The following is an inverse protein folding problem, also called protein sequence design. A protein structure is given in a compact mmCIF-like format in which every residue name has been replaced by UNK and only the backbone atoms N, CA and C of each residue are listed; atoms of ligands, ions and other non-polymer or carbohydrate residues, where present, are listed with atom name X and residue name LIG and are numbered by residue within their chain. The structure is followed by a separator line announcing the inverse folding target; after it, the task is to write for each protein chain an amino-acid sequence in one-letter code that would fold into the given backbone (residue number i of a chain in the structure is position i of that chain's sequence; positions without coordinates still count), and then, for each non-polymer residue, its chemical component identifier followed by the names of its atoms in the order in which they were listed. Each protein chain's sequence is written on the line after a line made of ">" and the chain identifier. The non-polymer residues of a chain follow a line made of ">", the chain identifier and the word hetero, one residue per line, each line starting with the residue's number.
data_IF_867892043244
#
_entry.id   IF_867892043244
#
_cell.length_a   1.000
_cell.length_b   1.000
_cell.length_c   1.000
_cell.angle_alpha   90.00
_cell.angle_beta   90.00
_cell.angle_gamma   90.00
#
_symmetry.space_group_name_H-M   'P 1'
#
loop_
_entity.id
_entity.type
_entity.pdbx_description
1 polymer ?
#
# COMPACT_ATOMS: atom_id res chain seq x y z
N UNK A 1 -24.98 8.87 15.88
CA UNK A 1 -25.64 8.27 14.61
C UNK A 1 -24.72 6.77 14.90
N UNK A 2 -25.94 5.15 14.73
CA UNK A 2 -25.63 4.22 14.90
C UNK A 2 -24.34 3.65 14.34
N UNK A 3 -23.54 3.04 15.15
CA UNK A 3 -22.26 2.56 14.66
C UNK A 3 -22.42 1.49 13.59
N UNK A 4 -21.65 2.09 12.62
CA UNK A 4 -21.91 1.18 11.32
C UNK A 4 -21.34 -0.20 11.64
N UNK A 5 -21.70 -1.32 11.97
CA UNK A 5 -20.74 -2.03 12.18
C UNK A 5 -20.14 -2.92 11.27
N UNK A 6 -18.89 -2.42 10.83
CA UNK A 6 -17.75 -2.48 10.30
C UNK A 6 -17.13 -4.41 10.31
N UNK A 7 -16.88 -5.11 9.27
CA UNK A 7 -16.67 -6.02 9.30
C UNK A 7 -14.86 -6.57 9.22
N UNK A 8 -14.21 -5.00 8.38
CA UNK A 8 -12.71 -4.68 8.48
C UNK A 8 -12.54 -3.82 8.89
N UNK A 9 -11.27 -3.78 9.21
CA UNK A 9 -10.36 -2.61 9.34
C UNK A 9 -9.63 -2.63 7.99
N UNK A 10 -9.21 -1.05 7.75
CA UNK A 10 -8.36 -0.97 6.46
C UNK A 10 -7.60 0.15 6.89
N UNK A 11 -6.43 -0.40 6.31
CA UNK A 11 -4.78 0.13 6.80
C UNK A 11 -3.86 0.45 5.68
N UNK A 12 -3.78 1.38 5.32
CA UNK A 12 -3.22 1.93 4.35
C UNK A 12 -1.82 2.28 4.83
N UNK A 13 -1.24 1.76 3.79
CA UNK A 13 0.74 2.33 3.68
C UNK A 13 0.77 3.03 2.35
N UNK A 14 1.47 4.44 2.63
CA UNK A 14 1.51 5.13 1.79
C UNK A 14 3.20 5.72 1.65
N UNK A 15 3.31 6.41 0.64
CA UNK A 15 5.00 6.97 0.55
C UNK A 15 5.49 6.54 -0.77
N UNK A 16 7.10 7.13 -1.15
CA UNK A 16 7.33 7.35 -2.62
C UNK A 16 7.43 5.29 -2.73
N UNK A 17 7.41 4.93 -4.24
CA UNK A 17 8.28 4.03 -4.81
C UNK A 17 9.80 3.42 -4.45
N UNK A 18 9.74 2.52 -4.06
CA UNK A 18 11.20 1.99 -3.45
C UNK A 18 11.20 2.42 -2.03
N UNK A 19 10.15 2.84 -1.22
CA UNK A 19 10.21 3.34 -0.02
C UNK A 19 10.27 1.74 1.23
N UNK A 20 9.33 0.99 1.01
CA UNK A 20 9.79 -0.23 1.65
C UNK A 20 8.44 -0.63 2.09
N UNK A 21 7.33 0.09 1.37
CA UNK A 21 5.44 -0.18 1.87
C UNK A 21 5.43 -1.57 1.38
N UNK A 22 5.42 -2.81 0.24
CA UNK A 22 5.10 -3.56 0.47
C UNK A 22 6.09 -4.69 1.35
N UNK A 23 7.48 -4.46 1.77
CA UNK A 23 8.40 -5.51 2.84
C UNK A 23 7.37 -5.17 4.18
N UNK A 24 7.26 -4.23 4.40
CA UNK A 24 6.08 -3.71 5.57
C UNK A 24 5.28 -4.37 5.71
N UNK A 25 4.62 -4.26 4.95
CA UNK A 25 2.98 -5.08 4.86
C UNK A 25 3.00 -6.40 4.37
N UNK A 26 4.04 -7.39 3.99
CA UNK A 26 4.59 -8.36 4.12
C UNK A 26 4.55 -8.83 6.09
N UNK A 27 5.87 -8.21 6.28
CA UNK A 27 6.09 -8.23 7.70
C UNK A 27 4.87 -7.78 8.94
N UNK A 28 4.35 -7.11 8.30
CA UNK A 28 2.91 -6.53 9.73
C UNK A 28 1.89 -8.07 8.89
N UNK A 29 1.68 -8.43 7.93
CA UNK A 29 0.58 -9.58 7.84
C UNK A 29 1.03 -10.92 8.14
N UNK A 30 2.67 -11.12 8.62
CA UNK A 30 2.93 -12.62 9.22
C UNK A 30 3.04 -12.30 10.88
N UNK A 31 3.23 -10.99 11.49
CA UNK A 31 2.91 -10.60 12.74
C UNK A 31 1.37 -10.97 13.34
N UNK A 32 0.85 -10.11 12.44
CA UNK A 32 -0.76 -10.19 13.09
C UNK A 32 -1.58 -11.22 12.71
N UNK A 33 -2.57 -12.45 13.51
CA UNK A 33 -2.94 -13.10 13.58
C UNK A 33 -3.98 -13.09 12.16
N UNK A 34 -4.52 -14.42 11.36
CA UNK A 34 -5.19 -14.07 10.34
C UNK A 34 -6.87 -14.03 10.07
N UNK A 35 -6.89 -12.89 11.29
CA UNK A 35 -7.92 -12.38 10.89
C UNK A 35 -8.31 -11.87 9.16
N UNK A 36 -8.45 -12.95 8.04
CA UNK A 36 -8.75 -12.71 6.72
C UNK A 36 -7.62 -11.33 5.65
N UNK A 37 -7.41 -12.11 4.73
CA UNK A 37 -6.10 -11.92 3.88
C UNK A 37 -6.56 -10.54 3.25
N UNK A 38 -5.22 -10.09 3.57
CA UNK A 38 -5.43 -8.34 2.76
C UNK A 38 -5.35 -8.63 1.41
N UNK A 39 -6.01 -7.55 1.07
CA UNK A 39 -5.78 -7.08 -0.69
C UNK A 39 -4.57 -6.41 -0.54
N UNK A 40 -3.76 -7.39 -1.31
CA UNK A 40 -2.35 -6.43 -2.89
C UNK A 40 -3.56 -5.68 -3.42
N UNK A 41 -3.33 -4.55 -3.09
CA UNK A 41 -3.54 -3.31 -4.68
C UNK A 41 -2.60 -2.66 -4.82
N UNK A 42 -1.56 -3.21 -6.07
CA UNK A 42 -0.56 -2.17 -6.60
C UNK A 42 -1.83 -1.53 -7.64
N UNK A 43 -1.29 -0.26 -7.78
CA UNK A 43 -2.82 0.24 -8.60
C UNK A 43 -1.86 0.29 -10.13
N UNK A 44 -2.27 -0.72 -10.79
CA UNK A 44 -2.29 -0.71 -11.99
C UNK A 44 -3.91 -1.22 -13.06
N UNK A 45 -4.21 -0.86 -14.08
CA UNK A 45 -5.46 -1.18 -14.83
C UNK A 45 -5.20 -2.67 -15.60
N UNK A 46 -6.27 -3.94 -15.07
CA UNK A 46 -6.59 -4.59 -16.37
C UNK A 46 -6.65 -4.07 -17.69
N UNK A 47 -6.35 -4.23 -18.68
CA UNK A 47 -6.49 -3.83 -19.96
C UNK A 47 -7.98 -4.30 -20.32
N UNK A 48 -8.78 -3.36 -19.89
CA UNK A 48 -10.23 -3.45 -20.77
C UNK A 48 -9.66 -3.39 -22.38
N UNK A 49 -9.71 -4.31 -23.16
CA UNK A 49 -9.79 -4.35 -24.82
C UNK A 49 -11.01 -3.24 -25.16
N UNK A 50 -10.91 -2.62 -24.77
CA UNK A 50 -11.86 -1.18 -25.52
C UNK A 50 -10.72 0.45 -25.48
N UNK A 51 -10.62 0.67 -26.92
CA UNK A 51 -9.90 1.65 -26.77
C UNK A 51 -10.09 3.22 -26.20
N UNK A 52 -11.43 3.17 -25.41
CA UNK A 52 -11.88 4.24 -25.19
C UNK A 52 -11.41 4.90 -23.92
N UNK A 53 -10.57 4.48 -23.17
CA UNK A 53 -10.15 4.80 -21.25
C UNK A 53 -8.50 4.82 -22.28
N UNK A 54 -8.39 6.84 -21.48
CA UNK A 54 -7.46 7.47 -21.66
C UNK A 54 -6.08 6.68 -21.72
N UNK A 55 -5.46 6.91 -22.83
CA UNK A 55 -3.98 6.19 -22.85
C UNK A 55 -3.55 7.27 -21.88
N UNK A 56 -2.44 6.33 -20.86
CA UNK A 56 -1.36 6.90 -20.36
C UNK A 56 -0.93 8.27 -20.19
N UNK A 57 -0.32 9.26 -19.54
CA UNK A 57 0.02 9.92 -20.27
C UNK A 57 1.28 10.19 -20.80
N UNK A 58 1.73 10.85 -21.67
CA UNK A 58 3.50 10.80 -22.06
C UNK A 58 3.63 12.41 -22.10
N UNK A 59 4.62 12.05 -21.10
CA UNK A 59 5.80 13.10 -20.81
C UNK A 59 6.59 13.72 -22.37
N UNK A 60 6.59 15.20 -22.26
CA UNK A 60 7.49 15.72 -23.04
C UNK A 60 8.77 14.76 -24.06
N UNK A 61 9.33 14.35 -22.77
CA UNK A 61 10.77 13.09 -23.24
C UNK A 61 10.08 12.04 -23.82
N UNK A 62 8.77 11.66 -24.23
CA UNK A 62 8.58 10.51 -25.27
C UNK A 62 8.40 9.11 -23.59
N UNK A 63 8.47 9.36 -22.20
CA UNK A 63 8.15 8.65 -21.41
C UNK A 63 6.62 8.47 -20.77
N UNK A 64 6.53 6.99 -20.95
CA UNK A 64 4.99 6.97 -20.31
C UNK A 64 4.82 7.09 -18.79
N UNK A 65 3.95 8.36 -18.62
CA UNK A 65 3.54 8.09 -16.86
C UNK A 65 2.85 7.47 -16.22
N UNK A 66 3.51 6.22 -15.85
CA UNK A 66 2.65 5.49 -14.60
C UNK A 66 2.69 5.41 -13.45
N UNK A 67 2.89 6.84 -12.88
CA UNK A 67 3.26 6.99 -11.40
C UNK A 67 2.32 8.59 -11.38
N UNK A 68 1.10 8.51 -11.74
CA UNK A 68 -0.09 9.34 -11.70
C UNK A 68 -1.14 8.84 -11.26
N UNK A 69 -2.38 9.13 -11.28
CA UNK A 69 -3.78 9.18 -10.80
C UNK A 69 -4.47 8.43 -11.97
N UNK A 70 -4.05 8.79 -13.08
CA UNK A 70 -5.17 8.29 -14.30
C UNK A 70 -4.68 7.03 -14.55
N UNK A 71 -3.33 6.72 -14.11
CA UNK A 71 -3.00 5.04 -14.26
C UNK A 71 -3.42 4.18 -13.29
N UNK A 72 -4.46 4.56 -12.17
CA UNK A 72 -4.96 4.04 -11.26
C UNK A 72 -6.74 4.11 -11.33
N UNK A 73 -6.94 2.78 -11.51
CA UNK A 73 -8.41 2.33 -11.11
C UNK A 73 -9.28 2.60 -9.90
N UNK A 74 -9.17 3.85 -9.68
CA UNK A 74 -9.74 4.42 -8.55
C UNK A 74 -11.18 4.11 -8.40
N UNK A 75 -12.51 4.33 -9.14
CA UNK A 75 -13.91 3.66 -9.00
C UNK A 75 -13.65 2.23 -8.38
N UNK A 76 -12.85 1.14 -9.27
CA UNK A 76 -13.12 -0.10 -8.41
C UNK A 76 -12.42 0.02 -7.20
N UNK A 77 -11.73 0.50 -7.42
CA UNK A 77 -10.99 0.58 -6.22
C UNK A 77 -12.04 0.57 -4.66
N UNK A 78 -12.53 1.83 -4.93
CA UNK A 78 -13.62 2.06 -3.86
C UNK A 78 -14.45 1.40 -4.16
N UNK A 79 -15.10 0.59 -4.61
CA UNK A 79 -16.50 -0.29 -4.88
C UNK A 79 -15.41 -1.51 -3.89
N UNK A 80 -14.01 -1.87 -4.45
CA UNK A 80 -13.49 -3.12 -3.60
C UNK A 80 -13.47 -2.64 -2.05
N UNK A 81 -13.16 -1.72 -1.81
CA UNK A 81 -12.84 -0.84 -0.37
C UNK A 81 -13.88 -0.79 0.78
N UNK A 82 -15.16 -0.44 -0.63
CA UNK A 82 -16.66 -0.54 0.46
C UNK A 82 -16.96 -1.59 0.51
N UNK A 83 -16.61 -2.48 -0.17
CA UNK A 83 -17.12 -4.52 -0.07
C UNK A 83 -16.18 -5.03 1.09
N UNK A 84 -14.97 -4.50 1.24
CA UNK A 84 -13.99 -5.35 2.11
C UNK A 84 -14.59 -4.35 3.71
N UNK A 85 -14.89 -3.45 3.91
CA UNK A 85 -15.32 -2.76 4.93
C UNK A 85 -16.90 -3.57 5.60
N UNK A 86 -17.82 -3.69 4.26
CA UNK A 86 -19.19 -3.85 4.85
C UNK A 86 -19.06 -5.22 4.68
N UNK A 87 -18.36 -6.50 4.12
CA UNK A 87 -18.52 -7.63 4.13
C UNK A 87 -16.95 -8.42 4.83
N UNK A 88 -16.07 -7.70 4.90
CA UNK A 88 -14.92 -8.51 5.68
C UNK A 88 -13.86 -9.42 4.89
N UNK A 89 -14.27 -9.54 3.70
CA UNK A 89 -14.04 -10.03 2.51
C UNK A 89 -13.77 -9.71 1.36
N UNK A 90 -13.10 -9.91 -0.08
CA UNK A 90 -12.80 -9.51 -1.07
C UNK A 90 -14.02 -9.41 -1.85
N UNK A 91 -14.28 -8.67 -2.78
CA UNK A 91 -15.29 -8.74 -3.57
C UNK A 91 -15.03 -9.92 -4.80
N UNK A 92 -15.77 -11.43 -4.59
CA UNK A 92 -15.95 -12.06 -5.56
C UNK A 92 -16.10 -12.10 -7.41
N UNK A 93 -16.23 -10.80 -7.60
CA UNK A 93 -16.57 -10.49 -9.14
C UNK A 93 -15.02 -9.99 -9.86
N UNK A 94 -15.56 -9.33 -11.28
CA UNK A 94 -14.41 -9.12 -12.08
C UNK A 94 -13.27 -8.15 -11.34
N UNK A 95 -13.99 -7.64 -10.32
CA UNK A 95 -13.11 -6.63 -9.70
C UNK A 95 -12.08 -7.62 -8.83
N UNK A 96 -11.89 -8.38 -8.91
CA UNK A 96 -11.11 -9.55 -8.12
C UNK A 96 -10.11 -9.40 -9.22
N UNK A 97 -10.36 -9.45 -10.60
CA UNK A 97 -9.16 -9.58 -11.62
C UNK A 97 -8.49 -8.72 -11.89
N UNK A 98 -8.94 -7.06 -11.61
CA UNK A 98 -8.46 -6.01 -11.81
C UNK A 98 -7.75 -5.63 -10.40
N UNK A 99 -7.91 -5.77 -9.33
CA UNK A 99 -7.15 -5.81 -7.95
C UNK A 99 -5.95 -6.91 -7.54
N UNK A 100 -6.27 -8.12 -7.80
CA UNK A 100 -5.08 -9.39 -7.90
C UNK A 100 -5.35 -10.27 -9.09
N UNK A 101 -4.14 -10.32 -9.79
CA UNK A 101 -4.42 -11.17 -10.92
C UNK A 101 -4.30 -12.67 -10.54
N UNK A 102 -5.09 -13.32 -9.82
CA UNK A 102 -5.31 -14.72 -9.64
C UNK A 102 -5.17 -15.26 -11.02
N UNK A 103 -4.26 -16.76 -10.37
CA UNK A 103 -4.21 -17.77 -11.74
C UNK A 103 -5.26 -18.27 -11.63
N UNK A 104 -5.79 -18.98 -12.70
CA UNK A 104 -7.34 -19.11 -13.41
C UNK A 104 -7.84 -20.70 -12.60
N UNK A 105 -6.70 -21.51 -11.96
CA UNK A 105 -7.08 -22.53 -11.25
C UNK A 105 -7.60 -22.93 -10.28
N UNK A 106 -8.88 -21.96 -9.74
CA UNK A 106 -9.50 -21.47 -8.67
C UNK A 106 -11.17 -21.31 -9.33
N UNK A 107 -11.77 -22.31 -9.74
CA UNK A 107 -13.24 -22.59 -9.94
C UNK A 107 -13.86 -23.32 -9.07
N UNK A 108 -14.95 -23.29 -8.30
CA UNK A 108 -16.07 -24.18 -7.96
C UNK A 108 -15.75 -24.85 -6.57
N UNK A 109 -15.82 -24.15 -5.45
CA UNK A 109 -15.45 -24.72 -4.22
C UNK A 109 -16.14 -23.68 -3.25
N UNK A 110 -16.87 -24.00 -1.82
CA UNK A 110 -17.88 -22.75 -1.25
C UNK A 110 -16.58 -21.80 -0.77
N UNK A 111 -16.53 -20.75 -1.04
CA UNK A 111 -15.95 -19.53 -0.58
C UNK A 111 -14.52 -19.54 0.67
N UNK A 112 -13.77 -20.46 0.28
CA UNK A 112 -12.17 -20.38 0.76
C UNK A 112 -12.12 -18.77 -0.12
N UNK A 113 -11.90 -17.94 0.74
CA UNK A 113 -11.16 -17.13 -0.01
C UNK A 113 -9.58 -17.17 -0.69
N UNK A 114 -8.94 -16.86 -2.14
CA UNK A 114 -7.85 -17.53 -2.03
C UNK A 114 -6.86 -17.05 -1.52
N UNK A 115 -5.19 -17.99 -1.21
CA UNK A 115 -4.54 -17.18 -1.02
C UNK A 115 -4.12 -16.17 -1.94
N UNK A 116 -4.35 -14.92 -1.68
CA UNK A 116 -3.78 -14.18 -3.11
C UNK A 116 -2.75 -13.03 -3.34
N UNK A 117 -1.85 -14.20 -3.74
CA UNK A 117 -0.48 -13.66 -4.16
C UNK A 117 -0.70 -12.79 -5.04
N UNK A 118 -0.67 -11.57 -5.08
CA UNK A 118 -0.34 -10.65 -6.67
C UNK A 118 0.36 -11.31 -7.27
N UNK A 119 0.97 -10.39 -8.36
CA UNK A 119 1.86 -11.13 -9.68
C UNK A 119 3.20 -10.26 -8.66
N UNK A 120 2.91 -9.02 -8.37
CA UNK A 120 3.99 -8.04 -7.94
C UNK A 120 4.63 -8.49 -6.66
N UNK A 121 3.81 -9.90 -5.82
CA UNK A 121 4.40 -10.22 -4.75
C UNK A 121 5.42 -11.23 -5.55
N UNK A 122 5.35 -11.82 -6.38
CA UNK A 122 6.81 -12.37 -6.95
C UNK A 122 7.85 -11.60 -7.50
N UNK A 123 7.74 -10.43 -7.13
CA UNK A 123 9.06 -9.29 -7.29
C UNK A 123 9.88 -9.57 -6.17
N UNK A 124 11.30 -10.05 -6.83
CA UNK A 124 12.35 -9.91 -5.74
C UNK A 124 12.11 -8.53 -4.52
N UNK A 125 12.42 -8.85 -3.70
CA UNK A 125 12.29 -7.40 -2.29
C UNK A 125 13.90 -8.53 -1.54
N UNK A 126 14.50 -8.62 -2.43
CA UNK A 126 16.03 -8.83 -1.80
C UNK A 126 15.71 -10.12 -0.27
N UNK A 127 16.74 -10.17 0.24
CA UNK A 127 16.99 -10.57 1.73
C UNK A 127 15.99 -9.44 2.72
N UNK A 128 15.48 -10.21 3.74
CA UNK A 128 14.39 -9.48 4.42
C UNK A 128 15.32 -8.53 5.20
N UNK A 129 15.19 -7.50 5.90
CA UNK A 129 15.91 -6.39 6.30
C UNK A 129 15.66 -6.62 7.37
N UNK A 130 14.83 -7.65 8.04
CA UNK A 130 14.61 -7.55 9.61
C UNK A 130 14.88 -8.63 10.05
N UNK A 131 15.53 -9.06 11.47
CA UNK A 131 16.10 -9.78 12.02
C UNK A 131 14.87 -11.00 12.41
N UNK A 132 15.07 -12.23 12.54
CA UNK A 132 14.14 -13.75 12.63
C UNK A 132 13.40 -13.34 14.07
N UNK A 133 15.17 -12.82 14.77
CA UNK A 133 14.43 -12.29 15.85
C UNK A 133 13.23 -11.49 16.82
N UNK A 134 13.68 -10.47 16.00
CA UNK A 134 12.91 -9.17 16.24
C UNK A 134 11.29 -9.75 15.56
N UNK A 135 11.26 -10.28 14.62
CA UNK A 135 9.64 -10.87 13.85
C UNK A 135 9.30 -11.57 14.90
N UNK A 136 9.80 -12.82 15.63
CA UNK A 136 9.15 -13.02 16.83
C UNK A 136 8.49 -12.60 18.03
N UNK A 137 10.00 -11.59 18.29
CA UNK A 137 9.47 -10.63 19.28
C UNK A 137 8.45 -10.04 19.36
N UNK A 138 7.95 -9.42 18.12
CA UNK A 138 7.05 -8.50 17.69
C UNK A 138 5.98 -9.63 17.78
N UNK A 139 5.42 -11.05 17.14
CA UNK A 139 4.66 -11.29 17.30
C UNK A 139 4.43 -12.07 18.75
N UNK A 140 5.36 -12.53 19.34
CA UNK A 140 4.58 -12.45 20.99
C UNK A 140 3.90 -11.36 21.21
N UNK A 141 4.61 -10.24 21.18
CA UNK A 141 4.21 -8.94 21.54
C UNK A 141 2.76 -8.78 21.45
N UNK A 142 2.36 -8.56 19.84
CA UNK A 142 1.39 -8.98 19.50
C UNK A 142 0.20 -10.18 20.02
N UNK A 143 1.12 -11.31 20.04
CA UNK A 143 0.30 -12.46 20.75
C UNK A 143 -0.61 -12.44 22.15
N UNK A 144 0.14 -11.52 22.92
CA UNK A 144 0.26 -11.82 24.14
C UNK A 144 -0.77 -10.38 24.95
N UNK A 145 -0.90 -9.54 23.52
CA UNK A 145 -1.81 -8.18 24.02
C UNK A 145 -2.97 -8.75 23.33
N UNK A 146 -3.27 -9.55 22.23
CA UNK A 146 -4.24 -10.26 21.60
C UNK A 146 -5.22 -11.14 22.55
N UNK A 147 -6.63 -10.27 23.15
CA UNK A 147 -7.61 -10.58 23.15
C UNK A 147 -8.40 -9.81 21.88
N UNK A 148 -7.75 -10.35 20.69
CA UNK A 148 -8.33 -10.23 19.29
C UNK A 148 -9.32 -11.49 18.85
N UNK A 149 -10.63 -11.45 19.70
CA UNK A 149 -11.79 -12.58 19.70
C UNK A 149 -11.61 -13.22 18.42
N UNK A 150 -11.82 -14.42 18.19
CA UNK A 150 -12.34 -14.80 17.04
C UNK A 150 -13.51 -14.65 16.51
N UNK A 151 -13.99 -13.22 16.97
CA UNK A 151 -14.99 -12.37 16.60
C UNK A 151 -15.12 -10.63 16.16
N UNK A 152 -13.54 -10.14 16.20
CA UNK A 152 -13.49 -8.77 15.90
C UNK A 152 -13.31 -8.69 14.27
N UNK A 153 -13.35 -7.12 13.96
CA UNK A 153 -13.09 -7.50 12.36
C UNK A 153 -12.16 -7.63 12.13
N UNK A 154 -11.75 -8.00 10.38
CA UNK A 154 -10.88 -8.35 9.80
C UNK A 154 -9.76 -7.09 9.60
N UNK A 155 -8.83 -7.82 9.31
CA UNK A 155 -7.95 -6.49 8.93
C UNK A 155 -7.30 -7.14 7.42
N UNK A 156 -7.09 -5.95 6.54
CA UNK A 156 -7.36 -5.82 5.08
C UNK A 156 -5.93 -4.42 5.30
N UNK A 157 -4.77 -4.57 4.81
CA UNK A 157 -3.73 -3.63 4.16
C UNK A 157 -4.01 -3.33 2.57
N UNK A 158 -3.70 -1.89 2.34
CA UNK A 158 -3.46 -1.32 1.19
C UNK A 158 -2.32 -0.74 1.28
N UNK A 159 -1.20 -1.33 0.44
CA UNK A 159 -0.09 -0.70 0.32
C UNK A 159 -0.37 0.05 -1.16
N UNK A 160 0.30 1.30 -1.23
CA UNK A 160 0.23 2.19 -2.65
C UNK A 160 1.26 3.20 -2.65
N UNK A 161 1.61 3.46 -4.07
CA UNK A 161 2.37 4.68 -3.44
C UNK A 161 1.88 6.27 -3.87
N UNK A 162 0.50 6.14 -3.71
CA UNK A 162 -0.27 7.35 -4.68
C UNK A 162 -1.37 7.82 -3.27
N UNK A 163 -1.49 6.75 -2.85
CA UNK A 163 -2.88 6.93 -1.84
C UNK A 163 -3.19 8.20 -0.73
N UNK A 164 -2.23 9.10 -0.81
CA UNK A 164 -2.63 10.15 0.11
C UNK A 164 -2.14 11.69 -0.88
N UNK A 165 -3.33 12.05 -1.91
CA UNK A 165 -3.33 12.78 -2.62
C UNK A 165 -5.37 13.43 -2.10
N UNK A 166 -5.55 14.35 -3.07
CA UNK A 166 -6.91 14.89 -3.32
C UNK A 166 -7.48 14.19 -4.32
N UNK A 167 -6.25 13.40 -5.64
CA UNK A 167 -7.24 12.94 -6.42
C UNK A 167 -7.61 11.60 -5.91
N UNK A 168 -7.14 10.62 -4.77
CA UNK A 168 -7.38 9.84 -4.23
C UNK A 168 -8.02 9.58 -3.41
N UNK A 169 -8.60 11.41 -2.56
CA UNK A 169 -9.36 10.91 -1.56
C UNK A 169 -10.94 10.25 -1.47
N UNK A 170 -11.12 9.79 -2.56
CA UNK A 170 -12.49 8.95 -2.49
C UNK A 170 -12.06 7.41 -1.73
N UNK A 171 -10.90 6.78 -1.76
CA UNK A 171 -10.34 5.79 -1.12
C UNK A 171 -9.62 5.92 -0.21
N UNK A 172 -8.55 6.77 0.15
CA UNK A 172 -8.28 7.82 1.36
C UNK A 172 -9.45 7.82 2.50
N UNK A 173 -10.58 7.88 2.26
CA UNK A 173 -11.56 8.12 3.16
C UNK A 173 -12.34 7.00 3.87
N UNK A 174 -12.07 5.92 2.57
CA UNK A 174 -12.31 4.51 3.42
C UNK A 174 -10.76 4.09 4.10
N UNK A 175 -9.91 4.26 4.44
CA UNK A 175 -8.78 4.21 5.40
C UNK A 175 -8.91 3.83 6.83
N UNK A 176 -9.02 3.54 7.65
CA UNK A 176 -8.95 4.23 9.06
C UNK A 176 -8.01 3.86 9.75
N UNK A 177 -6.21 3.44 9.29
CA UNK A 177 -4.66 3.74 9.83
C UNK A 177 -4.41 4.28 8.76
N UNK A 178 -3.57 5.37 8.50
CA UNK A 178 -2.69 5.81 7.15
C UNK A 178 -1.38 5.67 7.52
N UNK A 179 -0.81 4.98 7.11
CA UNK A 179 0.79 4.71 7.74
C UNK A 179 1.75 5.86 6.18
N UNK A 180 2.37 6.87 6.09
CA UNK A 180 3.47 7.27 5.55
C UNK A 180 4.76 6.86 5.89
N UNK A 181 5.66 5.86 4.63
CA UNK A 181 6.87 6.15 4.91
C UNK A 181 7.42 6.57 4.03
N UNK A 182 8.50 7.28 4.96
CA UNK A 182 9.36 8.53 4.27
C UNK A 182 10.68 7.75 3.89
N UNK A 183 11.33 8.63 2.73
CA UNK A 183 12.87 8.41 2.00
C UNK A 183 13.30 9.73 1.23
N UNK A 184 14.46 9.46 1.02
CA UNK A 184 15.46 10.33 0.24
C UNK A 184 15.28 10.28 -1.27
N UNK A 185 15.42 10.66 -1.95
CA UNK A 185 15.72 10.63 -3.20
C UNK A 185 17.13 9.48 -3.84
N UNK A 186 17.87 10.26 -3.02
CA UNK A 186 19.34 9.05 -3.03
C UNK A 186 19.05 7.58 -2.87
N UNK A 187 18.17 7.51 -1.42
CA UNK A 187 17.96 6.04 -1.10
C UNK A 187 16.66 5.29 -2.36
N UNK A 188 15.21 6.04 -2.19
CA UNK A 188 14.78 5.60 -3.28
C UNK A 188 15.32 5.19 -4.83
N UNK A 189 16.41 6.11 -5.28
CA UNK A 189 16.84 6.01 -6.61
C UNK A 189 18.08 4.78 -6.23
N UNK A 190 18.74 4.63 -5.58
CA UNK A 190 19.29 3.21 -5.51
C UNK A 190 18.99 1.99 -5.18
N UNK A 191 17.40 2.15 -4.38
CA UNK A 191 16.91 1.10 -4.04
C UNK A 191 15.79 0.41 -5.30
N UNK A 192 15.91 1.73 -6.74
CA UNK A 192 14.77 1.47 -7.55
C UNK A 192 15.81 0.94 -8.69
N UNK A 193 17.11 1.42 -8.68
CA UNK A 193 18.05 0.94 -9.72
C UNK A 193 18.70 -0.89 -9.45
N UNK A 194 18.14 -0.82 -8.05
CA UNK A 194 18.62 -2.64 -7.37
C UNK A 194 17.70 -3.43 -7.82
N UNK A 195 16.08 -2.86 -8.32
CA UNK A 195 15.75 -3.86 -8.59
C UNK A 195 15.51 -4.92 -9.79
N UNK A 196 15.33 -5.63 -10.30
CA UNK A 196 15.85 -6.76 -11.85
C UNK A 196 15.12 -5.58 -12.69
N UNK A 197 14.02 -5.38 -12.38
CA UNK A 197 12.69 -4.94 -12.99
C UNK A 197 11.30 -5.50 -12.40
N UNK A 198 10.08 -5.57 -12.89
CA UNK A 198 8.98 -5.08 -12.50
C UNK A 198 7.81 -6.34 -13.46
N UNK A 199 7.56 -7.45 -12.78
CA UNK A 199 6.82 -8.32 -13.46
C UNK A 199 5.00 -7.52 -13.26
N UNK A 200 4.62 -7.24 -14.33
CA UNK A 200 3.59 -6.87 -14.87
C UNK A 200 2.66 -8.03 -15.57
N UNK A 201 1.62 -7.40 -15.81
CA UNK A 201 0.52 -8.49 -16.67
C UNK A 201 1.17 -8.44 -17.80
N UNK A 202 1.46 -7.17 -18.55
CA UNK A 202 1.93 -7.59 -19.96
C UNK A 202 3.71 -8.23 -20.15
N UNK A 203 4.07 -8.51 -19.34
CA UNK A 203 5.60 -8.92 -19.18
C UNK A 203 6.38 -8.31 -17.82
N UNK A 204 7.70 -8.34 -18.30
CA UNK A 204 8.82 -7.74 -17.62
C UNK A 204 8.77 -5.77 -17.80
N UNK A 205 8.72 -5.31 -16.60
CA UNK A 205 8.85 -3.85 -17.02
C UNK A 205 9.89 -3.61 -16.34
N UNK A 206 11.27 -3.44 -17.61
CA UNK A 206 12.70 -2.60 -16.77
C UNK A 206 12.14 -0.98 -17.20
N UNK A 207 12.80 0.09 -16.23
CA UNK A 207 12.52 1.36 -16.28
C UNK A 207 13.24 1.90 -17.41
N UNK A 208 13.35 3.04 -18.25
CA UNK A 208 14.14 3.49 -19.01
C UNK A 208 15.14 4.12 -18.58
N UNK A 209 15.85 4.61 -19.08
CA UNK A 209 17.41 5.35 -18.59
C UNK A 209 16.52 7.01 -18.25
N UNK A 210 16.56 7.04 -16.78
CA UNK A 210 16.26 8.38 -16.50
C UNK A 210 15.04 8.62 -15.90
N UNK A 211 14.31 7.28 -15.69
CA UNK A 211 12.48 7.16 -15.23
C UNK A 211 12.45 7.99 -14.04
N UNK A 212 13.50 7.10 -13.33
CA UNK A 212 13.59 7.91 -11.85
C UNK A 212 13.13 9.02 -11.29
N UNK A 213 14.12 10.17 -12.10
CA UNK A 213 14.52 11.62 -12.22
C UNK A 213 13.31 12.59 -13.26
N UNK A 214 12.92 11.45 -14.26
CA UNK A 214 11.67 12.28 -15.18
C UNK A 214 10.23 11.77 -14.64
N UNK A 215 10.03 10.84 -14.29
CA UNK A 215 8.72 10.61 -13.76
C UNK A 215 8.43 10.39 -12.17
N UNK A 216 9.60 9.43 -12.05
CA UNK A 216 8.86 8.60 -10.57
C UNK A 216 9.08 9.81 -9.39
N UNK A 217 9.89 10.12 -9.21
CA UNK A 217 10.31 10.96 -7.91
C UNK A 217 9.62 12.57 -8.17
N UNK A 218 9.77 13.23 -9.50
CA UNK A 218 8.87 14.15 -10.29
C UNK A 218 7.04 14.19 -9.72
N UNK A 219 6.81 12.78 -9.41
CA UNK A 219 5.54 12.83 -8.82
C UNK A 219 5.32 12.41 -7.89
N UNK A 220 6.09 11.46 -7.30
CA UNK A 220 6.16 11.95 -5.50
C UNK A 220 5.72 13.14 -5.29
N UNK A 221 6.69 13.69 -5.67
CA UNK A 221 6.85 15.06 -4.82
C UNK A 221 5.23 16.37 -5.11
N UNK A 222 4.79 15.62 -6.81
CA UNK A 222 3.95 16.70 -6.82
C UNK A 222 2.62 15.95 -5.71
N UNK A 223 2.71 14.86 -5.83
CA UNK A 223 1.50 14.20 -5.14
C UNK A 223 1.40 14.33 -3.62
N UNK A 224 2.69 14.63 -2.96
CA UNK A 224 3.04 14.78 -1.54
C UNK A 224 3.53 15.67 -0.97
N UNK A 225 3.71 16.71 -1.98
CA UNK A 225 4.58 18.35 -1.13
C UNK A 225 3.51 19.07 -0.81
N UNK A 226 2.21 18.87 -0.58
CA UNK A 226 1.58 19.56 0.27
C UNK A 226 1.46 19.21 1.51
N UNK A 227 1.97 17.39 1.72
CA UNK A 227 2.08 17.32 3.74
C UNK A 227 3.67 18.11 3.94
N UNK A 228 4.07 19.02 3.49
CA UNK A 228 5.84 19.39 3.77
C UNK A 228 5.77 20.80 3.43
N UNK A 229 6.47 21.66 4.60
CA UNK A 229 6.27 23.39 4.32
C UNK A 229 7.31 23.10 3.05
N UNK A 230 7.07 24.42 1.79
CA UNK A 230 7.88 24.77 0.87
C UNK A 230 7.50 23.67 -0.14
N UNK A 231 7.00 22.29 0.19
CA UNK A 231 7.03 21.20 -0.85
C UNK A 231 8.30 20.42 -0.97
N UNK A 232 9.32 20.54 0.15
CA UNK A 232 10.39 19.60 0.18
C UNK A 232 9.94 18.24 0.81
N UNK A 233 9.52 17.33 0.29
CA UNK A 233 9.30 15.90 0.97
C UNK A 233 10.12 15.70 1.60
N UNK A 234 11.42 15.79 1.33
CA UNK A 234 12.72 15.25 2.36
C UNK A 234 12.37 16.20 3.72
N UNK A 235 12.20 17.71 4.15
CA UNK A 235 11.84 18.46 5.35
C UNK A 235 10.97 17.85 6.10
N UNK A 236 10.84 18.47 7.09
CA UNK A 236 9.79 17.58 8.61
C UNK A 236 8.57 18.22 7.85
N UNK A 237 7.71 17.24 7.96
CA UNK A 237 6.23 17.09 7.17
C UNK A 237 5.37 18.17 8.59
N UNK A 238 4.28 19.14 7.94
CA UNK A 238 3.31 19.75 8.74
C UNK A 238 2.79 18.82 9.30
N UNK A 239 3.03 19.13 10.75
CA UNK A 239 2.35 18.11 11.73
C UNK A 239 1.14 18.61 12.10
N UNK A 240 0.10 19.39 11.42
CA UNK A 240 -1.26 19.64 11.68
C UNK A 240 -1.99 19.42 10.23
N UNK A 241 -1.13 19.36 9.08
CA UNK A 241 -1.28 19.24 7.96
C UNK A 241 -2.08 17.32 8.08
N UNK A 242 -0.98 16.89 8.29
CA UNK A 242 -1.01 15.43 8.70
C UNK A 242 -1.98 14.80 9.82
N UNK A 243 -2.18 15.13 11.03
CA UNK A 243 -3.21 15.52 11.94
C UNK A 243 -4.55 15.39 11.24
N UNK A 244 -5.24 16.75 10.55
CA UNK A 244 -6.03 16.98 9.81
C UNK A 244 -6.52 15.87 8.89
N UNK A 245 -5.67 15.14 8.42
CA UNK A 245 -5.73 13.92 7.59
C UNK A 245 -5.36 12.81 7.71
N UNK A 246 -5.46 12.48 9.37
CA UNK A 246 -5.34 11.22 10.31
C UNK A 246 -3.43 10.47 9.63
N UNK A 247 -3.02 11.11 9.25
CA UNK A 247 -1.73 10.71 8.32
C UNK A 247 -0.92 10.08 9.56
N UNK A 248 -0.06 9.16 9.67
CA UNK A 248 0.81 8.57 10.80
C UNK A 248 2.19 8.62 9.99
N UNK A 249 3.42 9.09 10.47
CA UNK A 249 4.69 8.71 9.77
C UNK A 249 5.76 9.34 11.29
N UNK A 250 6.89 8.53 11.20
CA UNK A 250 7.94 8.55 12.23
C UNK A 250 8.35 9.88 12.42
N UNK A 251 7.98 11.25 12.79
CA UNK A 251 8.54 12.60 13.19
C UNK A 251 9.74 12.46 13.46
N UNK A 252 10.18 11.77 14.51
CA UNK A 252 11.51 11.90 15.48
C UNK A 252 12.81 11.44 14.55
N UNK A 253 12.42 10.67 13.07
CA UNK A 253 13.52 9.89 12.96
C UNK A 253 14.02 10.62 11.37
N UNK A 254 13.48 11.12 10.85
CA UNK A 254 14.06 11.98 9.50
C UNK A 254 13.14 10.84 8.73
N UNK A 255 13.94 11.47 7.20
CA UNK A 255 13.75 10.48 6.30
C UNK A 255 14.69 9.02 6.02
N UNK A 256 14.47 8.04 5.62
CA UNK A 256 15.36 6.82 5.33
C UNK A 256 15.64 5.87 6.89
N UNK A 257 14.96 5.67 7.99
CA UNK A 257 14.34 4.89 9.02
C UNK A 257 14.60 3.22 7.95
N UNK A 258 15.45 2.80 9.20
CA UNK A 258 15.75 1.49 8.98
C UNK A 258 14.43 0.46 8.69
N UNK A 259 14.28 -1.16 8.14
CA UNK A 259 13.24 -1.45 8.17
C UNK A 259 12.53 -2.05 9.77
N UNK A 260 13.79 -2.09 10.28
CA UNK A 260 13.29 -2.98 11.82
C UNK A 260 12.65 -2.11 12.72
N UNK A 261 13.85 -0.90 12.88
CA UNK A 261 12.65 0.13 13.86
C UNK A 261 11.39 0.79 12.81
N UNK A 262 11.13 0.93 11.58
CA UNK A 262 9.98 1.46 10.97
C UNK A 262 9.30 -0.06 11.32
N UNK A 263 9.44 -1.05 11.46
CA UNK A 263 8.50 -2.42 11.33
C UNK A 263 7.69 -2.23 12.96
N UNK A 264 8.84 -2.21 14.23
CA UNK A 264 8.59 -1.76 15.71
C UNK A 264 7.51 -0.57 15.83
N UNK A 265 7.66 0.37 15.27
CA UNK A 265 6.61 1.73 14.58
C UNK A 265 5.62 1.44 13.99
N UNK A 266 5.21 0.81 13.39
CA UNK A 266 3.74 0.28 12.95
C UNK A 266 3.12 -0.29 13.71
N UNK A 267 4.08 -1.58 14.15
CA UNK A 267 3.15 -2.50 15.25
C UNK A 267 2.89 -2.09 16.28
N UNK A 268 3.33 -1.28 16.99
CA UNK A 268 2.80 0.07 18.10
C UNK A 268 1.83 0.64 17.49
N UNK A 269 1.94 1.20 16.34
CA UNK A 269 0.38 1.72 16.11
C UNK A 269 -0.40 1.42 16.11
N UNK A 270 -0.37 0.21 15.14
CA UNK A 270 -1.31 -0.70 14.41
C UNK A 270 -2.13 -1.16 16.14
N UNK A 271 -1.67 -1.55 17.40
CA UNK A 271 -1.70 -2.76 18.42
C UNK A 271 -2.97 -0.95 18.99
N UNK A 272 -2.08 0.28 19.00
CA UNK A 272 -2.92 1.29 19.71
C UNK A 272 -4.69 1.78 18.76
N UNK A 273 -4.26 1.53 17.61
CA UNK A 273 -5.32 1.71 16.77
C UNK A 273 -6.66 0.87 16.77
N UNK A 274 -5.80 -0.38 16.54
CA UNK A 274 -6.91 -1.22 16.64
C UNK A 274 -7.58 -1.60 18.29
N UNK A 275 -7.70 -1.00 19.47
CA UNK A 275 -7.92 -0.82 20.78
C UNK A 275 -9.21 -0.02 20.64
N UNK A 276 -9.35 0.63 19.50
CA UNK A 276 -10.59 1.88 19.75
C UNK A 276 -11.51 1.53 18.42
N UNK A 277 -11.36 0.13 18.03
CA UNK A 277 -12.08 -0.28 16.57
C UNK A 277 -13.18 -1.21 16.99
#
# INVERSE_FOLDING_TARGET
>A
MAAVHRKAVVIGISGCSSSGKTTLARLLRDIFPKTFWPVFVELRRPFAADDSLSRIPIKVDGLADWDCPEAIALPEMVQALEHIRSHGVLPVSHILRVFCPVSPLLTNSPIVQPDLFSKEDQNSVGPCPVSDAKIAALKARVAARATVTATGPSLCILDGFLLYNDAMRPAMDLLDVRLFLRVSHDRATQRRQARDGYVTLEGFWQDPPGYMDKIVWPNYVEMHRWMFPGGDVEAEPDHALLQANSILTQLDKGVDVDMETTLEWAVDILMRELQNV
#
